data_IF_034061158088
#
_entry.id   IF_034061158088
#
_cell.length_a   1.000
_cell.length_b   1.000
_cell.length_c   1.000
_cell.angle_alpha   90.00
_cell.angle_beta   90.00
_cell.angle_gamma   90.00
#
_symmetry.space_group_name_H-M   'P 1'
#
loop_
_entity.id
_entity.type
_entity.pdbx_description
1 polymer ?
#
# COMPACT_ATOMS: atom_id res chain seq x y z
N UNK A 1 -13.06 -8.76 -9.39
CA UNK A 1 -11.76 -7.71 -9.43
C UNK A 1 -10.51 -7.99 -9.67
N UNK A 2 -10.10 -9.80 -8.98
CA UNK A 2 -8.41 -10.51 -9.15
C UNK A 2 -8.38 -10.31 -10.80
N UNK A 3 -9.18 -10.38 -11.79
CA UNK A 3 -8.94 -10.46 -12.90
C UNK A 3 -8.09 -9.03 -13.33
N UNK A 4 -8.50 -7.94 -12.93
CA UNK A 4 -8.33 -6.60 -12.91
C UNK A 4 -6.72 -6.32 -12.52
N UNK A 5 -6.54 -6.67 -11.19
CA UNK A 5 -5.31 -6.79 -10.61
C UNK A 5 -4.46 -7.79 -11.44
N UNK A 6 -4.60 -8.42 -11.60
CA UNK A 6 -3.59 -9.35 -12.83
C UNK A 6 -3.24 -8.38 -14.00
N UNK A 7 -4.26 -7.84 -14.57
CA UNK A 7 -3.71 -6.84 -16.09
C UNK A 7 -3.02 -6.33 -15.51
N UNK A 8 -3.49 -5.18 -14.72
CA UNK A 8 -2.03 -3.91 -14.17
C UNK A 8 -0.43 -4.18 -13.85
N UNK A 9 -1.11 -5.14 -13.24
CA UNK A 9 0.52 -5.98 -12.81
C UNK A 9 1.05 -7.03 -14.42
N UNK A 10 0.82 -7.22 -15.30
CA UNK A 10 0.98 -8.07 -16.57
C UNK A 10 1.52 -6.76 -17.31
N UNK A 11 0.92 -5.44 -17.06
CA UNK A 11 1.29 -4.26 -17.84
C UNK A 11 2.60 -3.76 -17.14
N UNK A 12 2.42 -3.83 -15.59
CA UNK A 12 3.24 -3.40 -15.03
C UNK A 12 5.22 -3.97 -15.27
N UNK A 13 4.90 -5.62 -15.54
CA UNK A 13 5.82 -6.53 -15.83
C UNK A 13 6.30 -5.86 -17.37
N UNK A 14 5.31 -5.99 -17.88
CA UNK A 14 5.78 -5.58 -19.96
C UNK A 14 6.23 -4.31 -19.72
N UNK A 15 6.27 -3.06 -19.35
CA UNK A 15 6.42 -1.83 -19.30
C UNK A 15 8.14 -1.95 -18.41
N UNK A 16 8.67 -3.02 -17.28
CA UNK A 16 9.82 -2.97 -16.80
C UNK A 16 10.81 -3.82 -18.02
N UNK A 17 10.37 -4.90 -18.43
CA UNK A 17 10.90 -5.42 -19.11
C UNK A 17 11.33 -4.63 -20.39
N UNK A 18 10.53 -4.01 -21.01
CA UNK A 18 10.47 -3.10 -22.44
C UNK A 18 11.44 -2.13 -22.21
N UNK A 19 11.56 -1.55 -20.83
CA UNK A 19 12.48 -0.13 -20.42
C UNK A 19 13.90 -0.88 -20.37
N UNK A 20 14.06 -2.46 -19.96
CA UNK A 20 15.62 -2.68 -19.94
C UNK A 20 15.83 -3.04 -21.09
N UNK A 21 14.93 -3.85 -22.05
CA UNK A 21 15.55 -3.80 -23.39
C UNK A 21 15.66 -2.92 -24.43
N UNK A 22 14.77 -1.69 -24.54
CA UNK A 22 14.85 -0.93 -24.55
C UNK A 22 14.69 0.69 -24.69
N UNK A 23 15.74 0.39 -23.54
CA UNK A 23 16.24 1.76 -22.90
C UNK A 23 15.82 3.19 -23.92
N UNK A 24 16.73 3.12 -24.85
CA UNK A 24 16.71 4.26 -25.69
C UNK A 24 15.90 4.78 -26.69
N UNK A 25 15.50 4.04 -26.94
CA UNK A 25 14.27 4.39 -28.33
C UNK A 25 12.57 4.24 -27.48
N UNK A 26 12.95 3.09 -26.43
CA UNK A 26 11.17 3.12 -26.17
C UNK A 26 11.36 3.41 -24.47
N UNK A 27 12.02 4.54 -24.08
CA UNK A 27 12.09 4.43 -22.23
C UNK A 27 10.72 5.83 -22.33
N UNK A 28 10.23 6.32 -22.98
CA UNK A 28 8.85 7.02 -22.12
C UNK A 28 7.59 6.41 -22.38
N UNK A 29 7.25 5.82 -23.64
CA UNK A 29 6.55 4.43 -23.82
C UNK A 29 6.37 3.45 -22.56
N UNK A 30 7.72 2.90 -22.34
CA UNK A 30 8.06 2.16 -20.99
C UNK A 30 7.57 2.80 -19.69
N UNK A 31 8.24 3.46 -19.67
CA UNK A 31 7.23 4.92 -18.51
C UNK A 31 5.97 4.71 -18.26
N UNK A 32 5.57 5.66 -19.57
CA UNK A 32 3.84 5.26 -19.60
C UNK A 32 3.13 4.43 -18.90
N UNK A 33 3.52 2.97 -19.63
CA UNK A 33 3.16 1.79 -19.35
C UNK A 33 3.35 1.33 -17.75
N UNK A 34 4.44 1.40 -17.05
CA UNK A 34 4.22 1.58 -15.60
C UNK A 34 3.38 1.92 -15.03
N UNK A 35 3.79 3.65 -15.33
CA UNK A 35 2.53 4.43 -14.39
C UNK A 35 1.15 4.13 -14.49
N UNK A 36 1.15 3.84 -15.79
CA UNK A 36 -0.83 3.52 -16.16
C UNK A 36 -0.78 2.22 -15.32
N UNK A 37 -0.22 1.13 -15.42
CA UNK A 37 -0.22 0.18 -14.78
C UNK A 37 -0.25 0.24 -13.15
N UNK A 38 0.27 0.94 -12.50
CA UNK A 38 0.30 1.14 -11.13
C UNK A 38 -0.92 2.16 -11.36
N UNK A 39 -1.44 3.04 -11.50
CA UNK A 39 -2.42 3.69 -11.08
C UNK A 39 -3.66 3.10 -11.20
N UNK A 40 -4.12 1.56 -12.30
CA UNK A 40 -4.84 1.29 -12.20
C UNK A 40 -5.09 0.01 -11.10
N UNK A 41 -3.92 -0.51 -10.56
CA UNK A 41 -3.58 -0.99 -9.28
C UNK A 41 -4.02 -0.31 -8.18
N UNK A 42 -3.70 0.73 -8.21
CA UNK A 42 -3.96 2.00 -7.07
C UNK A 42 -5.76 2.00 -7.45
N UNK A 43 -6.22 2.18 -8.10
CA UNK A 43 -7.84 2.48 -8.20
C UNK A 43 -8.66 1.08 -8.04
N UNK A 44 -8.42 -0.04 -8.20
CA UNK A 44 -9.02 -1.04 -7.96
C UNK A 44 -8.31 -1.22 -6.16
N UNK A 45 -7.30 -1.27 -5.72
CA UNK A 45 -6.90 -1.03 -4.37
C UNK A 45 -7.86 -0.20 -3.50
N UNK A 46 -7.96 1.02 -4.16
CA UNK A 46 -9.27 1.79 -3.01
C UNK A 46 -10.62 1.21 -3.36
N UNK A 47 -11.30 0.68 -5.04
CA UNK A 47 -12.49 0.29 -5.10
C UNK A 47 -12.76 -0.87 -4.05
N UNK A 48 -11.93 -1.74 -3.82
CA UNK A 48 -11.83 -3.25 -2.79
C UNK A 48 -12.25 -2.42 -1.51
N UNK A 49 -11.33 -1.39 -0.87
CA UNK A 49 -11.75 -0.96 0.63
C UNK A 49 -12.22 0.63 0.26
N UNK A 50 -14.05 0.22 -0.14
CA UNK A 50 -14.56 1.40 -0.58
C UNK A 50 -15.25 2.04 1.33
N UNK A 51 -15.33 0.80 1.64
CA UNK A 51 -16.08 0.94 3.14
C UNK A 51 -15.23 1.83 4.46
N UNK A 52 -13.56 1.73 3.81
CA UNK A 52 -12.67 2.88 4.92
C UNK A 52 -12.45 3.80 4.49
N UNK A 53 -12.07 5.17 5.27
CA UNK A 53 -11.88 5.98 4.50
C UNK A 53 -10.33 6.00 3.89
N UNK A 54 -10.32 7.26 2.80
CA UNK A 54 -9.17 7.24 2.36
C UNK A 54 -8.11 7.38 2.74
N UNK A 55 -7.39 7.86 4.10
CA UNK A 55 -5.56 7.49 5.19
C UNK A 55 -5.92 5.91 5.37
N UNK A 56 -7.00 5.82 5.98
CA UNK A 56 -6.85 3.75 6.47
C UNK A 56 -6.92 2.93 4.94
N UNK A 57 -7.08 3.00 3.86
CA UNK A 57 -6.57 2.65 2.23
C UNK A 57 -5.19 2.66 2.30
N UNK A 58 -4.62 3.97 2.30
CA UNK A 58 -3.20 4.05 0.97
C UNK A 58 -2.48 3.39 2.55
N UNK A 59 -2.73 3.32 3.81
CA UNK A 59 -1.60 3.13 4.84
C UNK A 59 -1.53 4.43 5.96
N UNK A 60 -1.99 5.22 6.05
CA UNK A 60 -1.94 6.58 6.47
C UNK A 60 -2.87 6.16 7.86
N UNK A 61 -2.52 5.56 8.72
CA UNK A 61 -3.30 5.21 9.77
C UNK A 61 -3.30 6.35 11.21
N UNK A 62 -4.31 6.79 11.57
CA UNK A 62 -4.43 7.60 13.29
C UNK A 62 -4.99 6.64 13.79
N UNK A 63 -3.93 6.55 14.81
CA UNK A 63 -3.71 5.38 15.83
C UNK A 63 -4.02 6.64 17.30
N UNK A 64 -5.11 5.74 18.27
CA UNK A 64 -4.71 5.82 19.72
C UNK A 64 -3.89 5.20 20.14
N UNK A 65 -3.87 5.61 21.56
CA UNK A 65 -2.88 4.35 22.56
C UNK A 65 -4.32 3.98 23.38
N UNK A 66 -4.67 2.54 23.39
CA UNK A 66 -5.16 1.84 23.78
C UNK A 66 -5.04 1.16 25.40
N UNK A 67 -3.31 1.40 25.45
CA UNK A 67 -3.13 0.17 26.46
C UNK A 67 -1.80 -0.13 26.28
N UNK A 68 -1.27 -1.04 27.43
CA UNK A 68 -0.15 -1.47 27.46
C UNK A 68 -0.11 -3.04 26.73
N UNK A 69 0.72 -3.92 26.38
CA UNK A 69 1.02 -5.17 26.55
C UNK A 69 0.77 -6.03 27.84
N UNK A 70 0.03 -7.16 28.03
CA UNK A 70 -0.55 -7.85 28.64
C UNK A 70 1.28 -8.80 29.44
N UNK A 71 1.88 -8.73 28.35
CA UNK A 71 2.91 -9.89 28.10
C UNK A 71 4.33 -8.91 28.55
N UNK A 72 4.21 -8.12 27.77
CA UNK A 72 5.52 -6.70 28.09
C UNK A 72 4.63 -5.36 28.12
N UNK A 73 5.10 -5.10 29.84
CA UNK A 73 4.45 -3.69 29.91
C UNK A 73 5.03 -2.77 29.26
N UNK A 74 6.63 -3.10 28.50
CA UNK A 74 7.40 -2.24 27.57
C UNK A 74 7.05 -1.94 26.56
N UNK A 75 5.80 -2.68 26.22
CA UNK A 75 5.38 -2.38 24.31
C UNK A 75 3.83 -1.75 24.80
N UNK A 76 3.48 -0.03 24.32
CA UNK A 76 2.28 0.00 23.91
C UNK A 76 1.66 -0.28 22.76
N UNK A 77 0.30 -0.47 23.43
CA UNK A 77 -0.67 -1.02 22.08
C UNK A 77 -1.34 0.55 21.32
N UNK A 78 -1.15 0.19 19.93
CA UNK A 78 -1.96 1.47 19.47
C UNK A 78 -3.49 0.87 18.29
N UNK A 79 -4.11 1.58 18.77
CA UNK A 79 -5.59 0.94 17.64
C UNK A 79 -5.93 2.13 16.72
N UNK A 80 -5.91 1.70 15.76
CA UNK A 80 -6.78 2.28 14.31
C UNK A 80 -8.39 2.73 14.58
N UNK A 81 -8.49 4.24 14.89
CA UNK A 81 -9.88 4.53 15.09
C UNK A 81 -10.99 4.20 13.99
N UNK A 82 -10.31 3.98 13.02
CA UNK A 82 -11.51 3.55 12.05
C UNK A 82 -11.31 2.15 11.36
N UNK A 83 -10.15 1.50 11.34
CA UNK A 83 -10.07 0.03 10.56
C UNK A 83 -9.54 -0.98 11.83
N UNK A 84 -9.27 0.02 13.45
CA UNK A 84 -9.24 -1.35 14.09
C UNK A 84 -7.91 -2.06 14.33
N UNK A 85 -7.08 -1.46 13.50
CA UNK A 85 -5.57 -2.52 13.22
C UNK A 85 -4.86 -1.60 14.37
N UNK A 86 -4.55 -3.10 14.73
CA UNK A 86 -3.66 -3.10 16.31
C UNK A 86 -1.90 -2.76 15.56
N UNK A 87 -1.25 -1.81 16.13
CA UNK A 87 0.31 -1.95 16.23
C UNK A 87 1.21 -1.55 17.93
N UNK A 88 1.74 -2.61 17.96
CA UNK A 88 2.52 -2.43 19.27
C UNK A 88 3.85 -1.58 18.70
N UNK A 89 4.19 -0.87 19.62
CA UNK A 89 5.27 -0.29 19.54
C UNK A 89 6.09 -0.54 20.81
N UNK A 90 7.72 -0.23 21.04
CA UNK A 90 8.28 -0.56 22.26
C UNK A 90 8.10 0.91 22.67
N UNK A 91 8.30 1.26 24.19
CA UNK A 91 8.66 2.23 25.18
C UNK A 91 10.15 2.66 24.54
N UNK A 92 10.87 3.78 23.71
CA UNK A 92 11.54 4.51 23.24
C UNK A 92 12.07 5.17 25.04
N UNK A 93 12.80 4.51 25.50
CA UNK A 93 13.39 5.35 26.57
C UNK A 93 13.92 6.74 26.28
N UNK A 94 13.81 7.43 27.11
CA UNK A 94 14.31 9.00 27.14
C UNK A 94 14.85 9.34 28.30
#
# INVERSE_FOLDING_TARGET
MKKLTTAGLILIMAGVISLILFFDTMAPVSIGMIVTGALMEAAVAMKTKKDRPVPCRLGFHRYDHTGYDEENRSMRIYQCRRCHKIKKAVLGGG
#
